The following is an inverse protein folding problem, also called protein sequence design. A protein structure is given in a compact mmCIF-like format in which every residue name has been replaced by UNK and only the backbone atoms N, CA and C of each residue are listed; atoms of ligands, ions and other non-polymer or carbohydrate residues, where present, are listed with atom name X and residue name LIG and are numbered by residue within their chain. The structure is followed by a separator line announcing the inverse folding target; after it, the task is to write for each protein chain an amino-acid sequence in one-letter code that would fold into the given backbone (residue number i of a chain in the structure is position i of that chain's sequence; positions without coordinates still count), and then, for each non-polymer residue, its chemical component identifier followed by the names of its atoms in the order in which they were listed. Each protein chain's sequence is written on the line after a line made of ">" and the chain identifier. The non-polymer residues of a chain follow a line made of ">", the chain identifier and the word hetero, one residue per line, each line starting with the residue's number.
data_IF_669828182767
#
_entry.id   IF_669828182767
#
_cell.length_a   1.000
_cell.length_b   1.000
_cell.length_c   1.000
_cell.angle_alpha   90.00
_cell.angle_beta   90.00
_cell.angle_gamma   90.00
#
_symmetry.space_group_name_H-M   'P 1'
#
loop_
_entity.id
_entity.type
_entity.pdbx_description
1 polymer ?
#
# COMPACT_ATOMS: atom_id res chain seq x y z
N UNK A 1 22.79 7.40 23.82
CA UNK A 1 21.42 8.90 22.93
C UNK A 1 21.56 8.44 21.64
N UNK A 2 22.76 8.01 21.16
CA UNK A 2 23.19 7.48 19.48
C UNK A 2 22.26 6.32 19.51
N UNK A 3 22.17 5.44 19.92
CA UNK A 3 21.34 4.08 19.76
C UNK A 3 19.71 4.38 19.87
N UNK A 4 19.12 5.39 20.48
CA UNK A 4 18.00 5.85 20.82
C UNK A 4 17.40 6.59 19.72
N UNK A 5 18.59 7.37 19.48
CA UNK A 5 17.91 8.26 17.42
C UNK A 5 18.18 7.54 16.60
N UNK A 6 19.30 6.45 16.82
CA UNK A 6 18.96 5.51 15.39
C UNK A 6 17.47 4.71 15.65
N UNK A 7 17.19 3.93 16.68
CA UNK A 7 15.39 3.13 17.10
C UNK A 7 14.10 4.80 16.38
N UNK A 8 14.41 5.49 17.02
CA UNK A 8 12.88 6.70 17.14
C UNK A 8 13.37 6.86 15.30
N UNK A 9 14.74 7.13 14.40
CA UNK A 9 14.47 6.87 13.10
C UNK A 9 14.01 5.96 12.28
N UNK A 10 14.77 5.15 12.83
CA UNK A 10 13.78 3.33 12.22
C UNK A 10 12.60 3.62 12.36
N UNK A 11 12.37 3.69 13.63
CA UNK A 11 10.38 3.24 13.78
C UNK A 11 10.13 4.38 13.26
N UNK A 12 10.29 5.79 12.77
CA UNK A 12 9.89 6.84 12.20
C UNK A 12 9.78 6.28 10.47
N UNK A 13 10.65 5.38 9.81
CA UNK A 13 10.60 5.26 8.72
C UNK A 13 9.92 3.58 8.42
N UNK A 14 9.78 2.95 9.25
CA UNK A 14 8.80 1.93 9.33
C UNK A 14 7.70 2.04 8.96
N UNK A 15 7.17 2.90 9.83
CA UNK A 15 5.70 3.68 9.54
C UNK A 15 5.11 4.39 8.15
N UNK A 16 5.99 4.67 7.43
CA UNK A 16 6.30 5.24 6.42
C UNK A 16 5.84 4.88 4.95
N UNK A 17 6.16 3.27 5.31
CA UNK A 17 5.71 2.82 3.96
C UNK A 17 5.00 2.01 3.59
N UNK A 18 3.98 1.90 4.66
CA UNK A 18 3.28 0.11 4.99
C UNK A 18 1.69 0.05 4.12
N UNK A 19 1.44 1.84 3.82
CA UNK A 19 0.12 1.85 3.34
C UNK A 19 -0.40 2.34 2.09
N UNK A 20 0.27 1.76 1.45
CA UNK A 20 -0.07 1.05 -0.03
C UNK A 20 -1.05 0.26 -0.22
N UNK A 21 -1.97 0.93 -0.82
CA UNK A 21 -3.33 0.08 -1.09
C UNK A 21 -2.80 -1.32 -2.29
N UNK A 22 -2.87 -2.39 -1.90
CA UNK A 22 -2.84 -3.19 -2.83
C UNK A 22 -4.00 -3.88 -3.96
N UNK A 23 -4.36 -3.32 -4.44
CA UNK A 23 -5.69 -3.34 -5.82
C UNK A 23 -4.83 -4.69 -6.91
N UNK A 24 -5.99 -5.76 -7.05
CA UNK A 24 -5.49 -6.25 -7.63
C UNK A 24 -5.07 -5.62 -9.34
N UNK A 25 -4.05 -6.19 -9.96
CA UNK A 25 -4.43 -5.13 -11.73
C UNK A 25 -5.60 -5.86 -12.66
N UNK A 26 -6.79 -5.00 -12.81
CA UNK A 26 -7.81 -5.35 -13.45
C UNK A 26 -7.53 -4.21 -14.60
N UNK A 27 -8.44 -4.61 -15.75
CA UNK A 27 -8.93 -3.19 -16.71
C UNK A 27 -10.05 -2.24 -15.87
N UNK A 28 -9.96 -1.05 -16.87
CA UNK A 28 -10.66 0.12 -16.23
C UNK A 28 -11.93 -0.43 -15.64
N UNK A 29 -12.45 0.24 -14.43
CA UNK A 29 -13.53 -0.06 -13.75
C UNK A 29 -14.19 0.94 -13.00
N UNK A 30 -15.37 1.26 -12.66
CA UNK A 30 -15.91 2.38 -11.97
C UNK A 30 -16.09 1.18 -10.65
N UNK A 31 -15.77 2.31 -9.33
CA UNK A 31 -15.80 0.98 -8.41
C UNK A 31 -15.70 1.88 -7.04
N UNK A 32 -16.18 1.77 -5.44
CA UNK A 32 -15.69 2.75 -4.70
C UNK A 32 -15.34 1.43 -3.54
N UNK A 33 -14.26 1.15 -2.83
CA UNK A 33 -14.06 0.86 -1.73
C UNK A 33 -13.80 1.24 -0.45
N UNK A 34 -14.08 0.53 0.71
CA UNK A 34 -13.66 0.75 2.29
C UNK A 34 -13.55 -0.23 2.92
N UNK A 35 -12.00 -0.28 3.17
CA UNK A 35 -11.43 -1.14 3.84
C UNK A 35 -11.14 -0.92 5.07
N UNK A 36 -11.41 -1.06 6.50
CA UNK A 36 -10.63 -1.23 7.44
C UNK A 36 -9.80 -2.44 8.21
N UNK A 37 -8.62 -2.38 8.49
CA UNK A 37 -7.51 -3.00 8.49
C UNK A 37 -6.96 -2.77 9.85
N UNK A 38 -6.34 -4.00 11.03
CA UNK A 38 -6.01 -3.77 11.90
C UNK A 38 -4.62 -4.74 12.06
N UNK A 39 -3.98 -4.57 12.64
CA UNK A 39 -2.41 -5.05 12.38
C UNK A 39 -2.34 -6.31 13.91
N UNK A 40 -2.26 -7.32 13.48
CA UNK A 40 -1.97 -8.12 14.68
C UNK A 40 -0.31 -9.07 15.25
N UNK A 41 -0.07 -7.99 16.08
CA UNK A 41 1.50 -8.14 16.84
C UNK A 41 0.91 -7.41 17.78
N UNK A 42 2.14 -8.28 19.19
CA UNK A 42 1.80 -8.40 19.70
C UNK A 42 2.05 -7.02 20.69
N UNK A 43 2.90 -6.50 20.47
CA UNK A 43 3.79 -4.68 20.73
C UNK A 43 3.05 -3.53 19.97
N UNK A 44 2.36 -3.41 18.62
CA UNK A 44 1.78 -2.84 18.28
C UNK A 44 0.19 -2.71 17.70
N UNK A 45 -0.28 -2.05 17.92
CA UNK A 45 -1.63 -2.04 17.63
C UNK A 45 -1.82 -0.53 16.16
N UNK A 46 -1.79 -1.28 15.72
CA UNK A 46 -2.21 0.11 14.07
C UNK A 46 -3.71 -0.64 13.53
N UNK A 47 -4.23 0.30 12.86
CA UNK A 47 -5.18 0.12 11.70
C UNK A 47 -5.23 1.05 11.12
N UNK A 48 -6.13 0.45 9.98
CA UNK A 48 -5.67 1.89 8.93
C UNK A 48 -7.47 2.11 8.42
N UNK A 49 -7.47 2.74 7.87
CA UNK A 49 -9.03 3.28 7.02
C UNK A 49 -8.84 3.53 5.74
N UNK A 50 -8.82 2.92 4.92
CA UNK A 50 -8.41 3.05 3.57
C UNK A 50 -10.27 2.98 2.32
N UNK A 51 -9.87 4.61 1.46
CA UNK A 51 -11.10 4.52 0.89
C UNK A 51 -10.61 4.74 -0.73
N UNK A 52 -11.16 3.86 -1.34
CA UNK A 52 -10.54 3.79 -2.73
C UNK A 52 -11.81 4.05 -3.86
N UNK A 53 -11.49 5.13 -4.52
CA UNK A 53 -12.38 5.01 -5.49
C UNK A 53 -11.55 5.38 -7.31
N UNK A 54 -12.65 4.69 -7.78
CA UNK A 54 -12.10 4.93 -9.25
C UNK A 54 -13.19 4.23 -10.22
N UNK A 55 -13.22 5.67 -11.42
CA UNK A 55 -14.04 5.45 -12.40
C UNK A 55 -13.24 5.62 -13.69
N UNK A 56 -14.18 4.86 -14.08
CA UNK A 56 -13.90 4.36 -15.88
C UNK A 56 -14.30 5.64 -16.82
N UNK A 57 -13.91 6.81 -17.08
CA UNK A 57 -14.08 7.61 -17.86
C UNK A 57 -14.20 7.25 -19.58
N UNK A 58 -13.78 6.30 -19.40
CA UNK A 58 -13.68 5.29 -21.00
C UNK A 58 -13.15 3.53 -20.84
N UNK A 59 -13.73 2.74 -21.56
CA UNK A 59 -13.75 1.54 -21.74
C UNK A 59 -12.16 1.31 -21.19
N UNK A 60 -11.36 1.71 -21.49
CA UNK A 60 -9.94 1.58 -21.54
C UNK A 60 -9.09 2.58 -20.99
N UNK A 61 -9.86 3.80 -20.03
CA UNK A 61 -9.33 4.44 -19.01
C UNK A 61 -10.00 5.27 -17.73
N UNK A 62 -9.57 4.40 -17.11
CA UNK A 62 -9.96 4.92 -15.72
C UNK A 62 -9.15 5.95 -14.83
N UNK A 63 -9.99 7.00 -13.96
CA UNK A 63 -8.90 7.66 -13.46
C UNK A 63 -9.48 7.36 -11.48
N UNK A 64 -8.52 7.66 -10.68
CA UNK A 64 -8.85 6.87 -9.55
C UNK A 64 -7.63 7.63 -8.40
N UNK A 65 -8.62 7.84 -7.02
CA UNK A 65 -8.49 8.18 -6.02
C UNK A 65 -8.49 7.35 -4.91
N UNK A 66 -7.47 7.22 -4.11
CA UNK A 66 -6.65 6.39 -3.10
C UNK A 66 -6.75 7.40 -1.62
N UNK A 67 -7.27 7.14 -0.52
CA UNK A 67 -6.88 7.64 0.70
C UNK A 67 -6.85 6.74 1.89
N UNK A 68 -5.76 7.28 3.15
CA UNK A 68 -5.99 5.77 3.72
C UNK A 68 -5.45 6.85 5.45
N UNK A 69 -6.89 6.77 6.18
CA UNK A 69 -6.70 7.41 7.66
C UNK A 69 -5.76 6.20 8.44
N UNK A 70 -5.07 6.43 8.98
CA UNK A 70 -3.98 5.57 9.89
C UNK A 70 -4.22 5.89 11.28
N UNK A 71 -4.43 5.22 12.29
CA UNK A 71 -4.13 5.10 14.23
C UNK A 71 -3.07 4.05 14.13
N UNK A 72 -2.19 4.51 14.80
CA UNK A 72 -1.09 3.46 15.62
C UNK A 72 -1.02 3.82 16.86
N UNK A 73 -1.13 2.62 17.74
CA UNK A 73 -0.31 3.11 19.32
C UNK A 73 0.80 1.83 19.28
N UNK A 74 1.66 2.77 19.64
CA UNK A 74 2.80 1.48 20.04
C UNK A 74 3.91 1.87 21.05
N UNK A 75 3.93 0.68 21.93
CA UNK A 75 4.27 0.83 23.43
C UNK A 75 5.78 0.15 23.52
N UNK A 76 6.84 0.54 23.71
CA UNK A 76 7.76 0.02 24.04
C UNK A 76 8.59 0.29 25.22
N UNK A 77 9.18 -0.70 26.15
CA UNK A 77 9.87 -0.59 27.08
C UNK A 77 11.23 -0.92 26.44
N UNK A 78 12.19 -0.07 27.39
CA UNK A 78 13.83 0.11 26.91
C UNK A 78 14.42 -0.08 28.31
N UNK A 79 15.38 -0.82 28.45
CA UNK A 79 16.16 -0.63 29.36
C UNK A 79 17.42 -0.36 28.58
N UNK A 80 18.02 1.29 29.85
CA UNK A 80 19.34 1.37 29.41
C UNK A 80 20.27 0.53 30.83
N UNK A 81 21.28 0.43 30.28
CA UNK A 81 22.37 -0.49 31.25
C UNK A 81 22.15 0.26 32.59
N UNK A 82 21.66 -0.06 33.48
CA UNK A 82 21.90 0.49 34.82
C UNK A 82 20.90 0.59 35.49
N UNK A 83 19.62 0.84 35.74
CA UNK A 83 18.39 1.32 35.94
C UNK A 83 17.47 2.45 35.14
N UNK A 84 16.38 1.76 35.57
CA UNK A 84 15.13 2.17 34.73
C UNK A 84 14.69 1.98 33.53
N UNK A 85 13.97 1.15 33.78
CA UNK A 85 12.85 0.57 32.76
C UNK A 85 11.90 1.96 32.49
N UNK A 86 12.23 2.25 30.93
CA UNK A 86 11.22 3.40 30.96
C UNK A 86 10.14 2.84 29.65
N UNK A 87 8.74 3.41 30.11
CA UNK A 87 8.11 2.93 29.16
C UNK A 87 7.80 4.65 27.65
N UNK A 88 7.41 4.19 26.40
CA UNK A 88 7.31 4.94 25.54
C UNK A 88 5.90 4.66 25.29
N UNK A 89 5.01 5.57 24.76
CA UNK A 89 3.97 4.73 24.26
C UNK A 89 3.42 6.26 22.78
N UNK A 90 3.72 5.67 22.07
CA UNK A 90 3.73 6.29 21.04
C UNK A 90 2.50 6.64 20.12
N UNK A 91 1.21 7.56 20.11
CA UNK A 91 0.31 7.34 19.69
C UNK A 91 0.03 8.56 18.70
N UNK A 92 -0.21 7.96 17.10
CA UNK A 92 0.08 8.78 15.70
C UNK A 92 -1.49 8.33 15.17
N UNK A 93 -2.27 9.31 15.21
CA UNK A 93 -3.40 9.67 14.76
C UNK A 93 -3.65 10.04 13.23
N UNK A 94 -3.74 10.40 11.88
CA UNK A 94 -3.98 11.23 11.33
C UNK A 94 -4.24 10.69 9.63
N UNK A 95 -4.57 11.39 8.74
CA UNK A 95 -4.70 11.27 7.28
C UNK A 95 -3.12 10.64 6.81
N UNK A 96 -3.27 9.74 6.10
CA UNK A 96 -2.10 8.90 5.62
C UNK A 96 -1.59 10.00 4.09
N UNK A 97 -1.55 8.70 2.99
CA UNK A 97 -1.24 9.28 2.17
C UNK A 97 -2.35 9.32 1.12
N UNK A 98 -2.68 10.45 0.56
CA UNK A 98 -3.67 10.50 -0.75
C UNK A 98 -2.65 10.36 -2.01
N UNK A 99 -3.27 9.54 -2.74
CA UNK A 99 -3.09 9.18 -3.86
C UNK A 99 -4.28 9.25 -5.34
N UNK A 100 -3.31 9.85 -6.23
CA UNK A 100 -4.33 10.43 -7.22
C UNK A 100 -3.86 9.81 -8.73
N UNK A 101 -4.32 8.88 -9.43
CA UNK A 101 -3.66 8.52 -10.58
C UNK A 101 -4.72 8.20 -11.64
N UNK A 102 -3.98 7.95 -13.02
CA UNK A 102 -4.91 7.27 -14.19
C UNK A 102 -4.12 6.09 -14.22
N UNK A 103 -5.53 5.01 -15.03
CA UNK A 103 -4.66 3.89 -15.61
C UNK A 103 -5.66 3.73 -16.72
N UNK A 104 -4.68 3.54 -17.76
CA UNK A 104 -5.06 3.05 -19.25
C UNK A 104 -4.66 1.76 -19.91
N UNK A 105 -5.25 1.03 -20.96
CA UNK A 105 -5.00 0.08 -21.53
C UNK A 105 -4.40 0.49 -22.86
N UNK A 106 -3.42 0.52 -23.26
CA UNK A 106 -2.68 0.82 -24.43
C UNK A 106 -3.13 -0.25 -25.54
N UNK A 107 -3.29 -1.79 -25.64
CA UNK A 107 -3.78 -2.66 -26.05
C UNK A 107 -4.91 -3.29 -25.08
N UNK A 108 -5.76 -4.34 -25.98
CA UNK A 108 -6.26 -5.38 -24.84
C UNK A 108 -5.80 -5.64 -23.93
N UNK A 109 -4.91 -6.15 -23.59
CA UNK A 109 -3.83 -7.20 -22.69
C UNK A 109 -2.90 -6.65 -21.99
N UNK A 110 -2.55 -5.09 -21.92
CA UNK A 110 -1.12 -4.11 -21.77
C UNK A 110 -1.58 -3.18 -21.22
N UNK A 111 -0.97 -2.26 -20.61
CA UNK A 111 -1.51 -0.69 -19.91
C UNK A 111 -0.71 -0.05 -19.53
N UNK A 112 -0.49 0.86 -18.18
CA UNK A 112 -0.24 2.01 -17.75
C UNK A 112 -1.07 2.52 -16.99
N UNK A 113 0.02 2.45 -15.69
CA UNK A 113 -0.92 2.87 -13.81
C UNK A 113 0.13 4.12 -14.23
N UNK A 114 -0.45 5.33 -13.96
CA UNK A 114 0.33 6.40 -13.25
C UNK A 114 -0.16 7.26 -12.41
N UNK A 115 0.16 7.54 -11.47
CA UNK A 115 0.01 8.12 -10.19
C UNK A 115 0.98 8.84 -9.55
N UNK A 116 0.27 10.38 -8.75
CA UNK A 116 0.58 11.41 -7.53
C UNK A 116 0.49 10.85 -6.42
N UNK A 117 1.13 10.59 -5.47
CA UNK A 117 1.22 10.73 -3.95
C UNK A 117 1.24 11.35 -3.58
N UNK A 118 0.20 12.45 -2.55
CA UNK A 118 0.40 13.33 -1.77
C UNK A 118 0.90 13.31 -0.46
N UNK A 119 2.04 14.02 0.01
CA UNK A 119 2.45 13.90 1.19
C UNK A 119 1.21 14.25 2.30
N UNK A 120 1.13 13.51 3.67
CA UNK A 120 -0.41 14.03 4.63
C UNK A 120 0.18 15.18 4.45
N UNK A 121 -1.36 15.76 5.12
CA UNK A 121 -1.14 17.36 5.66
C UNK A 121 -0.63 17.50 6.87
N UNK A 122 -0.43 18.85 7.70
CA UNK A 122 0.19 18.94 8.38
C UNK A 122 -0.39 18.18 9.80
N UNK A 123 0.65 17.62 10.57
CA UNK A 123 0.12 16.39 11.70
C UNK A 123 0.50 15.18 11.46
N UNK A 124 1.14 14.69 10.54
CA UNK A 124 1.66 13.54 10.49
C UNK A 124 2.90 13.52 10.19
N UNK A 125 3.69 13.09 11.00
CA UNK A 125 5.44 13.31 11.04
C UNK A 125 5.83 12.48 10.09
N UNK A 126 5.58 11.88 9.07
CA UNK A 126 6.50 10.92 8.36
C UNK A 126 6.45 10.85 6.56
N UNK A 127 5.49 11.44 5.98
CA UNK A 127 5.35 11.18 5.01
C UNK A 127 5.74 12.55 3.87
N UNK A 128 6.46 13.52 3.86
CA UNK A 128 6.61 14.71 3.59
C UNK A 128 7.34 14.77 2.08
N UNK A 129 6.86 13.77 1.11
CA UNK A 129 7.72 13.64 0.23
C UNK A 129 6.34 13.67 -0.77
N UNK A 130 6.65 13.97 -1.93
CA UNK A 130 5.64 13.64 -3.08
C UNK A 130 6.03 12.38 -3.48
N UNK A 131 5.52 11.62 -4.60
CA UNK A 131 5.87 10.23 -5.11
C UNK A 131 5.09 10.44 -6.00
N UNK A 132 6.06 10.21 -7.29
CA UNK A 132 5.63 9.88 -8.75
C UNK A 132 5.74 8.46 -8.76
N UNK A 133 5.00 7.49 -9.60
CA UNK A 133 4.54 5.81 -9.84
C UNK A 133 4.74 5.83 -11.29
N UNK A 134 5.07 5.25 -11.73
CA UNK A 134 4.86 4.38 -13.43
C UNK A 134 5.15 3.07 -13.08
N UNK A 135 3.82 2.48 -13.59
CA UNK A 135 3.60 1.07 -13.61
C UNK A 135 2.99 0.33 -14.90
N UNK A 136 3.37 -0.03 -15.68
CA UNK A 136 3.29 -0.17 -17.12
C UNK A 136 2.63 -1.73 -16.46
N UNK A 137 1.97 -2.90 -16.99
CA UNK A 137 1.37 -3.72 -16.58
C UNK A 137 1.17 -4.88 -17.94
N UNK A 138 0.38 -5.95 -17.64
CA UNK A 138 0.15 -7.21 -18.43
C UNK A 138 -1.24 -7.49 -17.74
N UNK A 139 -2.23 -8.07 -18.51
CA UNK A 139 -3.23 -8.82 -18.27
C UNK A 139 -3.30 -9.74 -18.98
N UNK A 140 -3.51 -10.78 -18.42
CA UNK A 140 -3.96 -12.23 -18.96
C UNK A 140 -5.12 -12.90 -18.30
N UNK A 141 -6.37 -13.03 -19.47
CA UNK A 141 -7.88 -13.61 -19.43
C UNK A 141 -8.40 -14.51 -19.64
N UNK A 142 -7.61 -15.38 -18.95
CA UNK A 142 -7.85 -17.16 -19.11
C UNK A 142 -9.29 -17.69 -19.68
N UNK A 143 -10.23 -16.75 -18.87
CA UNK A 143 -11.77 -16.69 -19.22
C UNK A 143 -12.22 -15.38 -18.25
N UNK A 144 -13.89 -15.45 -18.69
CA UNK A 144 -14.32 -13.78 -17.74
C UNK A 144 -14.29 -14.31 -16.15
N UNK A 145 -14.07 -15.46 -15.49
CA UNK A 145 -14.06 -15.51 -14.14
C UNK A 145 -12.64 -15.31 -13.56
N UNK A 146 -11.50 -15.49 -14.35
CA UNK A 146 -10.07 -15.45 -14.19
C UNK A 146 -9.24 -14.60 -14.94
N UNK A 147 -8.48 -14.00 -14.45
CA UNK A 147 -7.31 -13.14 -14.61
C UNK A 147 -6.24 -12.75 -13.90
N UNK A 148 -5.00 -12.86 -14.47
CA UNK A 148 -3.63 -12.58 -13.82
C UNK A 148 -3.37 -11.81 -14.43
N UNK A 149 -2.78 -10.77 -13.38
CA UNK A 149 -2.21 -9.48 -13.67
C UNK A 149 -0.71 -9.59 -13.24
N UNK A 150 -0.08 -8.67 -14.07
CA UNK A 150 1.91 -8.77 -13.64
C UNK A 150 2.26 -7.01 -14.31
N UNK A 151 2.73 -6.74 -13.37
CA UNK A 151 3.60 -5.24 -13.25
C UNK A 151 5.03 -5.32 -12.70
N UNK A 152 5.77 -3.90 -13.52
CA UNK A 152 6.29 -3.60 -13.18
C UNK A 152 6.45 -1.79 -12.57
N UNK A 153 6.79 -1.52 -11.34
CA UNK A 153 6.51 -0.56 -10.70
C UNK A 153 7.84 0.14 -10.61
N UNK A 154 7.69 1.20 -10.68
CA UNK A 154 8.79 2.40 -10.81
C UNK A 154 8.28 3.72 -9.99
N UNK A 155 9.12 3.78 -8.90
CA UNK A 155 8.77 5.19 -7.59
C UNK A 155 9.62 6.13 -8.23
N UNK A 156 9.45 7.35 -7.90
CA UNK A 156 10.41 8.60 -8.07
C UNK A 156 10.02 9.63 -6.97
N UNK A 157 10.97 9.62 -6.22
CA UNK A 157 10.40 10.83 -4.54
C UNK A 157 10.79 12.52 -5.42
N UNK A 158 9.94 13.67 -4.96
CA UNK A 158 10.48 14.56 -4.84
C UNK A 158 11.13 15.26 -4.09
N UNK A 159 11.96 15.73 -3.98
CA UNK A 159 12.80 16.34 -2.86
C UNK A 159 12.23 17.37 -2.25
N UNK A 160 12.02 17.40 -0.68
CA UNK A 160 11.79 18.44 0.45
C UNK A 160 13.29 19.11 1.05
N UNK A 161 13.13 20.27 1.01
CA UNK A 161 14.25 20.42 2.18
C UNK A 161 15.38 19.68 2.42
N UNK A 162 15.99 19.49 1.00
CA UNK A 162 17.48 19.12 0.73
C UNK A 162 17.49 17.65 1.42
N UNK A 163 16.31 17.07 1.52
CA UNK A 163 16.54 15.23 1.74
C UNK A 163 15.53 14.35 -0.01
N UNK A 164 16.00 13.76 -0.56
CA UNK A 164 15.28 13.04 -1.73
C UNK A 164 15.52 11.59 -0.81
N UNK A 165 14.57 10.84 -0.91
CA UNK A 165 14.18 9.17 -0.88
C UNK A 165 14.65 8.61 -2.05
N UNK A 166 15.92 7.70 -1.98
CA UNK A 166 16.01 7.22 -3.46
C UNK A 166 14.97 6.53 -4.21
N UNK A 167 15.34 6.09 -4.97
CA UNK A 167 13.79 5.82 -6.04
C UNK A 167 14.15 4.18 -6.06
N UNK A 168 12.72 3.61 -6.36
CA UNK A 168 12.67 1.91 -6.04
C UNK A 168 11.73 1.67 -7.25
N UNK A 169 12.30 0.48 -7.38
CA UNK A 169 11.78 -0.44 -8.47
C UNK A 169 10.88 -1.65 -7.54
N UNK A 170 9.81 -2.29 -8.18
CA UNK A 170 8.76 -3.09 -7.72
C UNK A 170 8.41 -4.13 -8.80
N UNK A 171 7.97 -5.36 -8.54
CA UNK A 171 7.29 -6.25 -9.38
C UNK A 171 6.25 -6.51 -8.74
N UNK A 172 5.11 -6.45 -9.78
CA UNK A 172 3.51 -7.02 -8.91
C UNK A 172 3.12 -7.79 -9.49
N UNK A 173 2.67 -8.87 -9.28
CA UNK A 173 1.38 -10.19 -9.64
C UNK A 173 0.23 -9.62 -9.02
N UNK A 174 -1.00 -10.41 -9.44
CA UNK A 174 -2.34 -10.13 -9.34
C UNK A 174 -2.99 -11.43 -9.92
N UNK A 175 -3.99 -12.23 -9.07
CA UNK A 175 -4.49 -13.57 -9.37
C UNK A 175 -6.08 -12.82 -8.99
N UNK A 176 -6.89 -12.96 -9.78
CA UNK A 176 -8.35 -12.75 -9.55
C UNK A 176 -9.52 -13.83 -10.37
N UNK A 177 -10.01 -14.36 -9.33
CA UNK A 177 -10.89 -15.58 -9.66
C UNK A 177 -12.67 -15.19 -8.56
N UNK A 178 -13.13 -15.50 -9.74
CA UNK A 178 -14.64 -15.67 -9.71
C UNK A 178 -15.77 -16.32 -9.76
N UNK A 179 -15.63 -17.49 -8.92
CA UNK A 179 -16.49 -18.98 -8.94
C UNK A 179 -18.01 -18.39 -9.12
N UNK A 180 -19.11 -19.20 -9.76
CA UNK A 180 -20.11 -18.61 -9.67
C UNK A 180 -20.80 -17.36 -10.10
N UNK A 181 -19.62 -16.64 -10.90
CA UNK A 181 -19.95 -14.81 -10.90
C UNK A 181 -21.54 -15.38 -12.26
N UNK A 182 -22.37 -14.43 -11.44
CA UNK A 182 -23.33 -14.00 -12.52
C UNK A 182 -23.09 -12.34 -13.56
N UNK A 183 -22.68 -12.96 -14.65
CA UNK A 183 -22.97 -11.17 -15.01
C UNK A 183 -24.00 -10.57 -15.18
N UNK A 184 -25.01 -10.94 -15.29
CA UNK A 184 -26.58 -9.98 -15.19
C UNK A 184 -26.41 -9.44 -13.85
N UNK A 185 -26.50 -9.88 -13.08
CA UNK A 185 -26.72 -9.75 -11.85
C UNK A 185 -25.59 -9.03 -10.87
N UNK A 186 -24.35 -9.10 -10.94
CA UNK A 186 -22.83 -8.66 -11.17
C UNK A 186 -22.89 -9.36 -9.50
N UNK A 187 -23.00 -10.20 -9.78
CA UNK A 187 -23.17 -11.58 -8.28
C UNK A 187 -22.44 -12.85 -8.44
N UNK A 188 -21.83 -12.79 -7.10
CA UNK A 188 -21.10 -14.02 -6.94
C UNK A 188 -19.80 -13.52 -5.82
N UNK A 189 -19.03 -14.44 -5.68
CA UNK A 189 -17.79 -14.57 -5.39
C UNK A 189 -16.43 -14.27 -5.89
N UNK A 190 -15.84 -13.14 -5.13
CA UNK A 190 -14.57 -12.53 -5.75
C UNK A 190 -13.38 -13.25 -5.05
N UNK A 191 -12.49 -13.96 -5.28
CA UNK A 191 -10.91 -14.41 -4.54
C UNK A 191 -10.27 -13.29 -5.29
N UNK A 192 -9.03 -12.96 -4.44
CA UNK A 192 -7.92 -11.99 -5.40
C UNK A 192 -6.59 -12.15 -4.42
N UNK A 193 -5.44 -12.48 -4.55
CA UNK A 193 -4.59 -12.52 -4.61
C UNK A 193 -3.30 -11.40 -5.29
N UNK A 194 -3.00 -10.47 -4.14
CA UNK A 194 -1.60 -9.44 -4.86
C UNK A 194 -0.52 -9.61 -3.98
N UNK A 195 0.43 -9.65 -5.26
CA UNK A 195 1.77 -9.41 -4.30
C UNK A 195 2.70 -8.45 -5.01
N UNK A 196 3.71 -7.93 -4.26
CA UNK A 196 4.44 -6.69 -4.33
C UNK A 196 5.89 -6.79 -3.24
N UNK A 197 6.93 -7.24 -4.59
CA UNK A 197 8.36 -7.05 -4.60
C UNK A 197 8.62 -5.79 -4.20
N UNK A 198 8.97 -4.96 -3.74
CA UNK A 198 9.82 -3.82 -3.76
C UNK A 198 11.12 -3.61 -2.92
N UNK A 199 11.84 -2.84 -4.36
CA UNK A 199 13.22 -2.45 -3.61
C UNK A 199 13.96 -1.55 -4.05
N UNK A 200 14.52 -0.09 -2.79
CA UNK A 200 15.14 0.94 -3.44
C UNK A 200 16.56 0.71 -4.30
N UNK A 201 16.61 1.05 -5.16
CA UNK A 201 17.65 0.92 -6.78
C UNK A 201 18.97 2.27 -6.21
N UNK A 202 18.25 3.40 -5.68
CA UNK A 202 18.82 4.65 -5.46
C UNK A 202 19.62 4.96 -4.05
N UNK A 203 20.35 5.61 -3.41
CA UNK A 203 20.90 5.77 -1.98
C UNK A 203 20.17 7.16 -2.08
N UNK A 204 19.32 7.13 -1.06
CA UNK A 204 18.95 8.67 -0.75
C UNK A 204 19.52 9.73 -0.49
N UNK A 205 19.65 10.63 -1.51
CA UNK A 205 20.05 11.66 -1.55
C UNK A 205 19.94 12.94 0.19
N UNK A 206 21.18 12.84 0.81
CA UNK A 206 20.84 14.01 1.83
C UNK A 206 21.95 14.47 2.35
N UNK A 207 22.23 16.10 1.63
CA UNK A 207 23.31 16.74 1.70
C UNK A 207 23.93 16.92 3.05
N UNK A 208 23.33 16.51 4.37
CA UNK A 208 23.53 16.83 5.78
C UNK A 208 23.73 15.75 6.31
N UNK A 209 23.61 14.45 5.28
CA UNK A 209 23.74 13.04 6.94
C UNK A 209 25.50 12.65 6.19
N UNK A 210 26.12 12.67 7.41
CA UNK A 210 27.36 12.25 7.69
C UNK A 210 27.44 10.31 6.65
N UNK A 211 28.64 10.67 6.35
CA UNK A 211 29.35 9.33 5.71
C UNK A 211 29.27 7.96 6.18
N UNK A 212 28.59 8.01 7.31
CA UNK A 212 28.35 6.75 7.91
C UNK A 212 26.98 5.96 7.46
N UNK A 213 26.16 7.07 6.52
CA UNK A 213 25.11 6.12 6.08
C UNK A 213 25.09 6.11 4.68
N UNK A 214 25.78 6.31 4.06
CA UNK A 214 26.09 5.08 3.00
C UNK A 214 26.48 3.86 2.67
N UNK A 215 26.07 3.11 2.33
CA UNK A 215 25.62 1.61 2.32
C UNK A 215 24.50 1.10 2.78
N UNK A 216 23.38 1.77 2.88
CA UNK A 216 22.26 1.31 3.13
C UNK A 216 21.24 0.96 2.46
N UNK A 217 22.00 0.78 0.46
CA UNK A 217 21.02 0.56 -0.32
C UNK A 217 20.14 -0.81 -0.61
N UNK A 218 20.82 -1.34 -0.43
CA UNK A 218 20.80 -3.10 0.10
C UNK A 218 19.79 -3.80 1.02
N UNK A 219 19.60 -2.34 2.02
CA UNK A 219 18.60 -2.66 3.61
C UNK A 219 17.22 -2.78 2.33
N UNK A 220 17.01 -1.61 1.67
CA UNK A 220 15.75 -1.27 1.86
C UNK A 220 15.16 -2.08 0.77
N UNK A 221 14.48 -3.28 0.75
CA UNK A 221 13.28 -4.05 0.13
C UNK A 221 12.70 -4.39 1.23
N UNK A 222 10.95 -4.80 0.39
CA UNK A 222 10.30 -5.59 1.11
C UNK A 222 9.59 -6.28 0.29
N UNK A 223 8.68 -6.91 0.98
CA UNK A 223 6.96 -7.83 0.07
C UNK A 223 6.06 -7.56 0.65
N UNK A 224 5.10 -7.50 0.12
CA UNK A 224 3.67 -7.45 0.55
C UNK A 224 2.87 -8.53 -0.16
N UNK A 225 2.12 -9.37 0.53
CA UNK A 225 0.79 -10.06 -0.42
C UNK A 225 -0.47 -9.52 0.74
N UNK A 226 -1.16 -9.73 -0.10
CA UNK A 226 -2.84 -9.59 0.29
C UNK A 226 -3.87 -10.44 0.16
N UNK A 227 -4.56 -11.25 0.29
CA UNK A 227 -5.50 -11.96 0.24
C UNK A 227 -6.91 -11.26 0.38
N UNK A 228 -7.93 -11.20 -0.65
CA UNK A 228 -8.97 -10.78 -0.57
C UNK A 228 -9.97 -12.13 -0.99
N UNK A 229 -11.06 -11.78 0.14
CA UNK A 229 -12.47 -12.95 -0.20
C UNK A 229 -13.82 -12.10 -0.05
N UNK A 230 -14.45 -11.80 -1.58
CA UNK A 230 -15.43 -10.93 -1.42
C UNK A 230 -16.72 -11.67 -2.08
N UNK A 231 -17.84 -11.12 -1.22
CA UNK A 231 -19.17 -11.65 -1.95
C UNK A 231 -20.35 -10.79 -2.04
N UNK A 232 -20.20 -10.47 -3.78
CA UNK A 232 -20.86 -9.77 -3.80
C UNK A 232 -22.52 -9.67 -4.30
N UNK A 233 -23.25 -8.94 -3.83
CA UNK A 233 -24.70 -9.31 -3.90
C UNK A 233 -25.16 -7.74 -4.76
N UNK A 234 -26.59 -8.32 -5.46
CA UNK A 234 -27.35 -6.63 -6.24
C UNK A 234 -28.69 -6.58 -5.06
N UNK A 235 -27.57 -4.83 -4.88
CA UNK A 235 -28.70 -4.14 -3.98
C UNK A 235 -28.98 -2.44 -5.17
N UNK A 236 -30.09 -2.64 -5.10
CA UNK A 236 -30.79 -1.32 -5.82
C UNK A 236 -29.94 -1.23 -7.28
N UNK A 237 -29.64 -2.29 -7.96
CA UNK A 237 -28.92 -2.34 -9.02
C UNK A 237 -27.52 -1.72 -9.15
N UNK A 238 -27.34 -1.63 -7.81
CA UNK A 238 -25.61 -1.90 -7.90
C UNK A 238 -25.19 -3.25 -7.69
N UNK A 239 -23.69 -3.46 -7.37
CA UNK A 239 -23.23 -4.66 -7.07
C UNK A 239 -22.33 -4.67 -6.08
N UNK A 240 -22.51 -4.54 -4.80
CA UNK A 240 -22.46 -4.34 -3.43
C UNK A 240 -21.77 -5.85 -2.55
N UNK A 241 -20.50 -5.54 -2.72
CA UNK A 241 -19.64 -6.70 -1.95
C UNK A 241 -19.04 -6.22 -0.30
N UNK A 242 -19.06 -7.42 0.13
CA UNK A 242 -18.84 -7.48 1.92
C UNK A 242 -17.29 -8.73 1.42
N UNK A 243 -16.16 -8.34 1.85
CA UNK A 243 -15.27 -9.13 2.58
C UNK A 243 -14.51 -9.22 3.45
N UNK A 244 -13.63 -10.13 3.90
CA UNK A 244 -12.72 -10.57 4.02
C UNK A 244 -10.95 -10.25 3.68
N UNK A 245 -10.00 -9.55 4.30
CA UNK A 245 -8.75 -9.05 3.69
C UNK A 245 -7.75 -9.67 4.61
N UNK A 246 -7.13 -10.46 4.61
CA UNK A 246 -5.35 -10.57 5.05
C UNK A 246 -4.08 -10.37 4.48
N UNK A 247 -3.55 -9.55 4.80
CA UNK A 247 -2.37 -8.87 4.86
C UNK A 247 -0.89 -9.16 4.97
N UNK A 248 0.19 -9.85 4.43
CA UNK A 248 1.45 -9.95 4.91
C UNK A 248 2.11 -9.46 4.57
N UNK A 249 3.17 -8.56 5.37
CA UNK A 249 4.50 -7.67 4.71
C UNK A 249 5.36 -8.19 5.46
N UNK A 250 6.60 -7.75 4.43
CA UNK A 250 8.43 -8.08 5.52
C UNK A 250 9.16 -7.38 4.45
N UNK A 251 9.63 -6.95 5.45
CA UNK A 251 11.25 -6.07 4.98
C UNK A 251 11.36 -4.43 5.34
N UNK A 252 12.96 -3.99 5.06
CA UNK A 252 12.49 -2.65 5.25
C UNK A 252 11.65 -1.12 4.76
N UNK A 253 11.19 -1.61 3.38
CA UNK A 253 10.20 -1.03 3.13
C UNK A 253 8.93 -1.17 3.50
N UNK A 254 8.18 -2.14 4.15
CA UNK A 254 7.10 -2.12 4.85
C UNK A 254 6.91 -2.61 6.31
N UNK A 255 8.03 -2.90 6.92
CA UNK A 255 8.58 -2.94 8.19
C UNK A 255 9.96 -3.73 8.99
N UNK A 256 9.77 -3.53 9.82
CA UNK A 256 11.21 -4.22 9.96
C UNK A 256 11.56 -5.66 10.65
N UNK A 257 10.09 -6.43 10.73
CA UNK A 257 9.76 -7.77 10.72
C UNK A 257 8.77 -7.87 9.99
N UNK A 258 8.32 -9.39 9.92
CA UNK A 258 7.06 -9.70 9.63
C UNK A 258 5.82 -9.36 9.94
N UNK A 259 5.06 -8.72 9.34
CA UNK A 259 3.61 -8.14 9.99
C UNK A 259 2.83 -8.69 9.18
N UNK A 260 1.35 -8.95 10.05
CA UNK A 260 -0.04 -9.37 9.81
C UNK A 260 -1.06 -8.97 10.13
N UNK A 261 -1.86 -8.53 8.42
CA UNK A 261 -2.81 -7.97 8.53
C UNK A 261 -4.41 -8.58 8.51
N UNK A 262 -5.19 -8.23 9.26
CA UNK A 262 -6.71 -8.73 8.87
C UNK A 262 -7.88 -7.22 8.30
N UNK A 263 -8.54 -7.78 7.96
CA UNK A 263 -9.43 -6.45 7.80
C UNK A 263 -11.02 -7.32 6.96
N UNK A 264 -11.69 -5.58 6.82
CA UNK A 264 -12.56 -6.01 6.61
C UNK A 264 -12.97 -5.31 4.83
N UNK A 265 -13.54 -5.57 4.20
CA UNK A 265 -13.95 -4.63 2.74
C UNK A 265 -15.66 -4.41 2.75
N UNK A 266 -15.65 -3.20 2.31
CA UNK A 266 -17.21 -2.85 1.22
C UNK A 266 -16.83 -2.07 -0.16
N UNK A 267 -17.48 -2.81 -1.41
CA UNK A 267 -17.34 -2.60 -2.24
C UNK A 267 -18.19 -2.60 -3.38
N UNK A 268 -18.51 -1.49 -3.72
CA UNK A 268 -19.01 -1.28 -4.76
C UNK A 268 -18.82 -0.80 -6.70
N UNK A 269 -20.02 -1.23 -7.17
CA UNK A 269 -19.83 -1.71 -8.62
C UNK A 269 -20.87 -1.19 -9.43
#
# INVERSE_FOLDING_TARGET
>A
MNKFIGSLLSIGFVTCFATESLHPILPPTSSISVQGTVELDEDVYSGDMEVSAEYAVHPRLSLYVDGAFRFLSYSYEYSTEGYIHNYCNLHVNGFNETYLGAKGLIFPYMGLNAGWQFPPGEGSPKNRFHRLNVEPFGLLQFSKNLILGAAIRYNTFLEDKKYKPGDEIGLKASFVWRPGWNDSLKTGWEFSEVFLYQARIEESENRNLDKRYRGMKDKYRGMKMKFDAIRYFNILDLSVGFGLNYEIHEGTLFGLETGHRVGIEINVR
#
